data_IF_345695445335
#
_entry.id   IF_345695445335
#
_cell.length_a   1.000
_cell.length_b   1.000
_cell.length_c   1.000
_cell.angle_alpha   90.00
_cell.angle_beta   90.00
_cell.angle_gamma   90.00
#
_symmetry.space_group_name_H-M   'P 1'
#
loop_
_entity.id
_entity.type
_entity.pdbx_description
1 polymer ?
#
# COMPACT_ATOMS: atom_id res chain seq x y z
N UNK A 1 8.81 -17.35 -20.02
CA UNK A 1 8.08 -16.95 -18.59
C UNK A 1 8.52 -17.53 -18.06
N UNK A 2 8.37 -16.72 -16.95
CA UNK A 2 8.70 -16.68 -15.72
C UNK A 2 7.78 -17.33 -14.46
N UNK A 3 7.89 -18.45 -14.99
CA UNK A 3 6.80 -19.15 -13.55
C UNK A 3 7.27 -18.68 -12.38
N UNK A 4 7.15 -17.80 -11.78
CA UNK A 4 6.75 -17.38 -10.36
C UNK A 4 6.19 -18.47 -9.62
N UNK A 5 7.24 -18.88 -8.61
CA UNK A 5 7.15 -20.02 -7.73
C UNK A 5 6.62 -19.38 -6.59
N UNK A 6 5.70 -20.49 -6.43
CA UNK A 6 4.56 -20.47 -5.39
C UNK A 6 5.59 -19.67 -4.20
N UNK A 7 7.24 -20.20 -3.85
CA UNK A 7 7.41 -19.83 -2.90
C UNK A 7 8.35 -18.54 -3.06
N UNK A 8 8.73 -18.04 -4.40
CA UNK A 8 9.17 -16.95 -4.36
C UNK A 8 8.06 -15.58 -4.66
N UNK A 9 6.58 -16.08 -4.54
CA UNK A 9 5.49 -15.45 -4.02
C UNK A 9 5.67 -14.84 -3.02
N UNK A 10 5.21 -16.00 -1.91
CA UNK A 10 5.30 -16.17 -0.35
C UNK A 10 5.77 -15.58 0.38
N UNK A 11 7.54 -15.16 0.14
CA UNK A 11 8.92 -15.01 0.59
C UNK A 11 8.71 -13.22 0.00
N UNK A 12 7.78 -12.99 -1.53
CA UNK A 12 7.52 -11.87 -1.79
C UNK A 12 6.22 -11.09 -0.65
N UNK A 13 4.86 -11.87 -0.54
CA UNK A 13 4.81 -11.24 0.23
C UNK A 13 4.86 -11.18 1.74
N UNK A 14 5.92 -11.82 2.32
CA UNK A 14 6.56 -11.76 3.72
C UNK A 14 7.27 -10.56 3.30
N UNK A 15 7.74 -10.13 2.87
CA UNK A 15 8.28 -8.89 2.83
C UNK A 15 8.01 -7.75 2.59
N UNK A 16 6.58 -7.93 2.24
CA UNK A 16 5.56 -6.77 1.75
C UNK A 16 4.89 -6.58 3.59
N UNK A 17 4.62 -7.86 3.55
CA UNK A 17 4.01 -7.47 5.34
C UNK A 17 4.99 -7.10 6.22
N UNK A 18 6.07 -7.27 6.28
CA UNK A 18 7.04 -6.78 7.01
C UNK A 18 7.65 -4.83 7.00
N UNK A 19 7.30 -4.57 5.46
CA UNK A 19 7.53 -3.26 4.67
C UNK A 19 5.94 -2.22 5.12
N UNK A 20 4.97 -3.36 5.62
CA UNK A 20 4.12 -2.50 6.04
C UNK A 20 4.23 -2.14 7.31
N UNK A 21 4.73 -3.07 8.22
CA UNK A 21 4.86 -2.72 9.77
C UNK A 21 5.63 -1.69 10.12
N UNK A 22 7.26 -1.75 9.19
CA UNK A 22 8.08 -0.63 9.09
C UNK A 22 7.69 1.08 8.66
N UNK A 23 6.60 0.80 7.61
CA UNK A 23 5.63 2.03 7.01
C UNK A 23 4.81 2.45 8.50
N UNK A 24 4.02 1.29 9.19
CA UNK A 24 3.15 1.84 10.08
C UNK A 24 4.39 2.40 11.03
N UNK A 25 5.05 1.96 11.92
CA UNK A 25 5.92 2.49 13.00
C UNK A 25 6.60 3.86 12.43
N UNK A 26 7.22 4.18 11.16
CA UNK A 26 7.51 5.48 11.10
C UNK A 26 6.39 6.66 10.80
N UNK A 27 5.44 5.97 10.00
CA UNK A 27 4.40 7.05 9.47
C UNK A 27 2.91 7.45 10.56
N UNK A 28 2.70 6.40 11.38
CA UNK A 28 1.54 5.71 11.71
C UNK A 28 0.22 5.66 10.92
N UNK A 29 0.77 5.30 9.18
CA UNK A 29 -0.16 5.25 8.64
C UNK A 29 -0.24 3.28 8.77
N UNK A 30 -1.93 3.07 9.05
CA UNK A 30 -2.00 1.59 8.82
C UNK A 30 -2.82 1.02 7.27
N UNK A 31 -1.35 0.50 6.48
CA UNK A 31 -1.65 -0.14 5.18
C UNK A 31 -2.12 -1.24 4.87
N UNK A 32 -3.09 -1.93 4.87
CA UNK A 32 -3.45 -3.35 4.48
C UNK A 32 -3.52 -3.97 2.99
N UNK A 33 -3.11 -5.35 3.26
CA UNK A 33 -2.69 -6.00 1.79
C UNK A 33 -4.09 -6.57 1.92
N UNK A 34 -4.49 -6.46 0.27
CA UNK A 34 -5.76 -7.33 -0.02
C UNK A 34 -5.35 -8.21 -1.76
N UNK A 35 -5.91 -9.65 -1.25
CA UNK A 35 -5.47 -10.49 -2.49
C UNK A 35 -6.88 -10.39 -3.10
N UNK A 36 -7.11 -9.76 -4.22
CA UNK A 36 -8.58 -9.01 -5.19
C UNK A 36 -8.73 -10.11 -6.57
N UNK A 37 -9.95 -10.06 -7.09
CA UNK A 37 -10.14 -10.67 -8.00
C UNK A 37 -9.45 -10.23 -9.40
N UNK A 38 -8.89 -8.61 -9.48
CA UNK A 38 -7.97 -8.09 -9.89
C UNK A 38 -6.53 -8.09 -9.58
N UNK A 39 -5.65 -8.40 -8.31
CA UNK A 39 -4.22 -8.24 -7.94
C UNK A 39 -4.28 -8.15 -6.61
N UNK A 40 -3.53 -8.07 -6.53
CA UNK A 40 -3.10 -7.50 -4.68
C UNK A 40 -3.22 -5.67 -4.59
N UNK A 41 -3.59 -5.27 -3.58
CA UNK A 41 -3.99 -3.86 -3.34
C UNK A 41 -3.62 -3.61 -1.94
N UNK A 42 -2.94 -2.72 -2.05
CA UNK A 42 -2.34 -2.06 -0.88
C UNK A 42 -3.79 -0.93 -0.60
N UNK A 43 -4.19 -0.81 0.84
CA UNK A 43 -4.96 0.08 1.45
C UNK A 43 -5.33 0.71 2.60
N UNK A 44 -4.83 2.29 2.65
CA UNK A 44 -5.00 2.81 4.23
C UNK A 44 -6.14 2.84 4.70
N UNK A 45 -6.35 2.33 6.07
CA UNK A 45 -7.39 2.06 6.91
C UNK A 45 -8.32 3.15 7.31
N UNK A 46 -7.44 3.92 7.68
CA UNK A 46 -7.85 4.86 9.07
C UNK A 46 -8.33 5.80 8.94
N UNK A 47 -8.97 6.32 7.81
CA UNK A 47 -9.78 7.81 6.97
C UNK A 47 -10.93 7.20 5.56
N UNK A 48 -12.08 8.19 6.21
CA UNK A 48 -13.44 7.73 5.03
C UNK A 48 -12.84 8.54 3.32
N UNK A 49 -11.71 8.58 3.16
CA UNK A 49 -11.01 8.97 1.98
C UNK A 49 -9.89 8.01 1.98
N UNK A 50 -10.29 6.34 2.12
CA UNK A 50 -9.28 5.51 1.96
C UNK A 50 -8.39 5.23 0.50
N UNK A 51 -6.92 5.48 0.75
CA UNK A 51 -5.97 5.88 -0.70
C UNK A 51 -5.49 4.17 -0.61
N UNK A 52 -5.66 3.59 -1.70
CA UNK A 52 -5.67 2.42 -2.16
C UNK A 52 -4.89 2.55 -3.35
N UNK A 53 -3.85 0.97 -3.53
CA UNK A 53 -3.06 1.21 -5.42
C UNK A 53 -3.36 -0.50 -5.08
N UNK A 54 -3.16 -1.04 -6.22
CA UNK A 54 -3.40 -2.15 -7.23
C UNK A 54 -2.47 -2.34 -7.74
N UNK A 55 -1.85 -4.03 -7.83
CA UNK A 55 -0.81 -4.74 -8.57
C UNK A 55 -1.72 -5.75 -9.18
N UNK A 56 -1.66 -5.56 -10.50
CA UNK A 56 -3.07 -6.65 -11.14
C UNK A 56 -1.75 -7.64 -11.03
N UNK A 57 -2.73 -8.67 -11.22
CA UNK A 57 -2.07 -10.26 -11.62
C UNK A 57 -1.15 -9.94 -13.03
N UNK A 58 -1.60 -8.91 -13.66
CA UNK A 58 -0.50 -9.55 -15.19
C UNK A 58 0.98 -8.65 -14.62
N UNK A 59 0.99 -7.59 -13.38
CA UNK A 59 2.25 -6.80 -13.14
C UNK A 59 2.99 -7.74 -12.73
N UNK A 60 1.99 -8.45 -11.71
CA UNK A 60 2.90 -9.53 -10.27
C UNK A 60 3.38 -10.35 -11.00
N UNK A 61 2.68 -11.10 -12.34
CA UNK A 61 3.39 -11.98 -13.40
C UNK A 61 4.61 -11.65 -14.08
N UNK A 62 5.07 -10.47 -14.21
CA UNK A 62 5.80 -10.08 -14.96
C UNK A 62 7.07 -9.30 -14.29
N UNK A 63 6.79 -8.81 -12.81
CA UNK A 63 7.73 -8.24 -12.21
C UNK A 63 8.94 -9.14 -11.97
N UNK A 64 10.31 -8.48 -12.70
CA UNK A 64 11.38 -9.15 -12.07
C UNK A 64 11.89 -8.74 -10.87
N UNK A 65 11.49 -7.58 -9.97
CA UNK A 65 11.28 -7.42 -8.51
C UNK A 65 10.10 -7.34 -7.65
N UNK A 66 9.55 -8.38 -7.19
CA UNK A 66 7.96 -8.09 -7.14
C UNK A 66 8.43 -7.73 -5.59
N UNK A 67 8.98 -7.69 -4.74
CA UNK A 67 9.40 -7.08 -3.49
C UNK A 67 9.55 -4.94 -3.60
N UNK A 68 10.58 -4.94 -4.52
CA UNK A 68 10.07 -3.75 -4.88
C UNK A 68 9.11 -2.73 -5.57
N UNK A 69 8.40 -3.72 -6.35
CA UNK A 69 7.13 -3.20 -6.81
C UNK A 69 5.90 -3.20 -5.78
N UNK A 70 5.47 -4.48 -4.77
CA UNK A 70 5.12 -3.95 -3.33
C UNK A 70 5.26 -2.77 -3.11
N UNK A 71 6.43 -2.92 -2.38
CA UNK A 71 7.20 -1.43 -1.63
C UNK A 71 6.82 -0.07 -1.82
N UNK A 72 6.95 0.15 -3.36
CA UNK A 72 6.40 0.93 -4.09
C UNK A 72 5.15 1.53 -4.18
N UNK A 73 3.98 0.55 -3.87
CA UNK A 73 2.96 0.79 -3.98
C UNK A 73 1.94 1.16 -2.23
N UNK A 74 3.19 0.29 -1.64
CA UNK A 74 2.41 0.33 -0.01
C UNK A 74 3.04 1.76 0.19
N UNK A 75 4.52 2.05 0.13
CA UNK A 75 5.08 3.41 0.11
C UNK A 75 3.85 4.44 -0.46
N UNK A 76 2.84 4.20 -1.47
CA UNK A 76 2.65 5.21 -2.55
C UNK A 76 1.07 5.79 -1.74
N UNK A 77 0.81 4.43 -0.99
CA UNK A 77 -0.21 4.54 -0.39
C UNK A 77 -0.21 5.40 1.03
N UNK A 78 0.92 5.25 1.81
CA UNK A 78 1.45 5.76 2.84
C UNK A 78 1.21 6.85 3.08
N UNK A 79 2.35 7.78 1.53
CA UNK A 79 2.57 9.28 1.58
C UNK A 79 1.43 9.62 1.04
N UNK A 80 0.56 9.33 0.66
CA UNK A 80 -0.98 9.74 -0.26
C UNK A 80 -1.45 9.99 1.21
N UNK A 81 -1.74 8.98 2.09
CA UNK A 81 -2.36 9.38 2.91
C UNK A 81 -1.70 9.97 4.05
N UNK A 82 -0.73 10.20 4.59
CA UNK A 82 0.12 11.09 5.11
C UNK A 82 0.18 12.68 5.01
N UNK A 83 0.10 13.16 3.64
CA UNK A 83 -0.49 14.15 2.73
C UNK A 83 -1.43 14.16 3.27
N UNK A 84 -2.53 13.38 2.91
CA UNK A 84 -3.81 13.77 3.09
C UNK A 84 -4.61 14.39 4.79
N UNK A 85 -3.76 13.92 5.52
CA UNK A 85 -3.39 13.84 6.98
C UNK A 85 -2.96 15.59 7.39
N UNK A 86 -1.75 16.13 6.45
CA UNK A 86 -1.14 17.37 6.77
C UNK A 86 -2.39 18.16 6.05
N UNK A 87 -3.19 17.71 5.35
CA UNK A 87 -4.25 18.82 4.60
C UNK A 87 -5.57 18.61 4.97
N UNK A 88 -5.74 18.31 6.15
CA UNK A 88 -7.09 18.45 6.90
C UNK A 88 -7.37 19.71 6.88
N UNK A 89 -8.96 20.12 7.33
CA UNK A 89 -9.94 20.81 7.28
C UNK A 89 -8.77 21.99 7.88
N UNK A 90 -8.61 23.44 7.43
CA UNK A 90 -8.63 24.55 8.28
C UNK A 90 -10.11 25.02 9.19
N UNK A 91 -9.83 24.95 9.87
CA UNK A 91 -11.03 25.26 10.82
C UNK A 91 -12.16 26.50 10.62
N UNK A 92 -12.82 26.23 10.10
CA UNK A 92 -13.82 27.58 9.68
C UNK A 92 -13.64 28.27 10.75
N UNK A 93 -12.83 28.92 11.19
CA UNK A 93 -13.18 30.14 12.43
C UNK A 93 -14.72 30.82 12.18
N UNK A 94 -15.25 31.01 12.88
CA UNK A 94 -16.15 31.13 13.40
C UNK A 94 -16.16 32.52 12.63
N UNK A 95 -17.00 32.66 11.58
CA UNK A 95 -17.51 34.73 11.64
C UNK A 95 -18.49 34.69 12.30
N UNK A 96 -18.33 35.64 13.44
CA UNK A 96 -19.14 36.12 14.32
C UNK A 96 -20.09 37.02 13.86
#
# INVERSE_FOLDING_TARGET
MSDLSQEAFAGALEAAWEHVQRVREETGVVVELRLTTVGLTALAVDMPCNRMATVSWRELARSEDLPGLLFARISDVAQGQRRARRTGPVPLASAA
#
